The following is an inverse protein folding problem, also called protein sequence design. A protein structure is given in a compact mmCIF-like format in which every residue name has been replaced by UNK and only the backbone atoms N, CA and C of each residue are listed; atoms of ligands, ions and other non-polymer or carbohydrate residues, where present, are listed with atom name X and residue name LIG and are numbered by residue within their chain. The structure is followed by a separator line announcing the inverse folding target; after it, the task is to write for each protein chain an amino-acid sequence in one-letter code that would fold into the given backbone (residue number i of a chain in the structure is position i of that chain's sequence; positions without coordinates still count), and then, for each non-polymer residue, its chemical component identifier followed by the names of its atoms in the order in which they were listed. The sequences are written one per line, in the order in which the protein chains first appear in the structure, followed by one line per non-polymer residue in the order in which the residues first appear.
data_IF_159401922323
#
_entry.id   IF_159401922323
#
_cell.length_a   1.000
_cell.length_b   1.000
_cell.length_c   1.000
_cell.angle_alpha   90.00
_cell.angle_beta   90.00
_cell.angle_gamma   90.00
#
_symmetry.space_group_name_H-M   'P 1'
#
loop_
_entity.id
_entity.type
_entity.pdbx_description
1 polymer ?
#
# COMPACT_ATOMS: atom_id res chain seq x y z
N UNK A 1 3.15 -22.54 0.61
CA UNK A 1 3.18 -21.25 1.15
C UNK A 1 1.65 -21.78 2.31
N UNK A 2 2.21 -21.56 3.80
CA UNK A 2 1.26 -21.79 4.60
C UNK A 2 0.01 -21.01 5.00
N UNK A 3 -1.30 -21.15 5.21
CA UNK A 3 -2.44 -20.69 5.75
C UNK A 3 -2.34 -19.34 6.01
N UNK A 4 -1.82 -19.59 7.18
CA UNK A 4 -1.46 -18.49 8.52
C UNK A 4 -0.30 -17.44 7.81
N UNK A 5 0.33 -17.47 6.85
CA UNK A 5 1.55 -16.45 6.40
C UNK A 5 0.05 -15.91 5.28
N UNK A 6 -0.31 -16.85 4.75
CA UNK A 6 -1.02 -16.01 3.72
C UNK A 6 -2.18 -14.88 4.10
N UNK A 7 -3.24 -15.28 5.64
CA UNK A 7 -3.68 -14.43 6.00
C UNK A 7 -2.69 -13.40 6.67
N UNK A 8 -1.85 -13.18 7.35
CA UNK A 8 -0.57 -12.10 7.57
C UNK A 8 -0.04 -11.52 6.56
N UNK A 9 0.13 -11.90 5.29
CA UNK A 9 0.33 -11.05 4.25
C UNK A 9 -1.16 -10.17 3.63
N UNK A 10 -2.10 -11.08 3.76
CA UNK A 10 -3.06 -10.25 3.13
C UNK A 10 -3.53 -9.01 4.10
N UNK A 11 -3.33 -9.00 5.22
CA UNK A 11 -3.64 -7.79 6.30
C UNK A 11 -2.29 -7.02 6.00
N UNK A 12 -1.41 -6.98 5.55
CA UNK A 12 -0.01 -5.89 5.57
C UNK A 12 -0.06 -6.30 3.26
N UNK A 13 -0.61 -4.74 3.42
CA UNK A 13 -0.84 -4.63 1.73
C UNK A 13 0.70 -4.31 1.22
N UNK A 14 1.45 -3.85 1.71
CA UNK A 14 3.08 -3.60 1.25
C UNK A 14 3.78 -5.04 0.98
N UNK A 15 3.50 -5.95 1.61
CA UNK A 15 4.17 -7.30 1.99
C UNK A 15 3.29 -8.03 0.75
N UNK A 16 2.02 -7.78 1.07
CA UNK A 16 1.57 -8.47 -0.24
C UNK A 16 1.72 -7.99 -1.69
N UNK A 17 2.34 -6.64 -2.13
CA UNK A 17 2.71 -6.33 -3.38
C UNK A 17 4.39 -6.42 -3.65
N UNK A 18 5.19 -6.77 -2.36
CA UNK A 18 6.24 -7.03 -1.86
C UNK A 18 6.37 -8.29 -3.42
N UNK A 19 5.58 -8.80 -2.46
CA UNK A 19 5.71 -10.82 -2.75
C UNK A 19 5.18 -10.57 -4.07
N UNK A 20 4.49 -10.26 -4.96
CA UNK A 20 4.03 -10.09 -6.34
C UNK A 20 5.41 -9.20 -7.09
N UNK A 21 5.65 -8.73 -6.89
CA UNK A 21 7.17 -7.75 -7.21
C UNK A 21 8.32 -8.88 -7.28
N UNK A 22 8.45 -9.37 -5.94
CA UNK A 22 9.31 -10.20 -6.02
C UNK A 22 8.92 -12.06 -5.39
N UNK A 23 8.47 -12.72 -6.76
CA UNK A 23 7.80 -13.68 -6.64
C UNK A 23 8.92 -15.08 -6.27
N UNK A 24 10.28 -14.78 -6.16
CA UNK A 24 11.46 -15.49 -5.34
C UNK A 24 11.40 -16.08 -3.94
N UNK A 25 10.44 -14.66 -2.96
CA UNK A 25 9.86 -14.86 -1.96
C UNK A 25 8.98 -15.70 -1.36
N UNK A 26 7.88 -15.93 -2.57
CA UNK A 26 6.96 -16.92 -2.73
C UNK A 26 7.44 -18.68 -2.40
N UNK A 27 8.62 -18.44 -3.03
CA UNK A 27 9.37 -19.86 -3.30
C UNK A 27 10.00 -20.35 -1.71
N UNK A 28 10.42 -19.18 -1.70
CA UNK A 28 11.81 -18.81 0.23
C UNK A 28 10.25 -19.33 1.04
N UNK A 29 9.10 -18.56 1.41
CA UNK A 29 8.79 -19.07 2.44
C UNK A 29 7.56 -20.44 2.00
N UNK A 30 7.70 -20.74 0.83
CA UNK A 30 6.72 -22.06 0.62
C UNK A 30 7.45 -23.00 1.63
N UNK A 31 9.39 -22.85 1.27
CA UNK A 31 10.14 -23.61 1.59
C UNK A 31 10.47 -23.26 3.74
N UNK A 32 10.03 -22.38 4.19
CA UNK A 32 10.82 -22.31 4.99
C UNK A 32 9.50 -21.28 5.76
N UNK A 33 8.22 -21.43 5.95
CA UNK A 33 7.49 -20.36 6.94
C UNK A 33 8.05 -19.63 7.58
N UNK A 34 9.57 -19.84 8.26
CA UNK A 34 9.90 -18.85 9.62
C UNK A 34 10.48 -17.57 8.78
N UNK A 35 10.89 -17.40 7.79
CA UNK A 35 11.78 -16.17 6.95
C UNK A 35 10.85 -15.31 6.69
N UNK A 36 9.29 -15.30 7.23
CA UNK A 36 8.65 -13.82 7.09
C UNK A 36 9.12 -12.73 7.48
N UNK A 37 10.05 -12.73 8.70
CA UNK A 37 10.65 -11.60 9.55
C UNK A 37 11.95 -11.40 8.21
N UNK A 38 12.73 -12.14 7.20
CA UNK A 38 13.55 -11.75 6.60
C UNK A 38 12.71 -11.21 5.70
N UNK A 39 11.99 -11.68 5.28
CA UNK A 39 10.62 -11.08 4.05
C UNK A 39 10.36 -9.31 4.66
N UNK A 40 9.85 -9.14 5.76
CA UNK A 40 9.64 -7.67 6.13
C UNK A 40 11.06 -6.59 6.34
N UNK A 41 11.78 -6.94 6.45
CA UNK A 41 13.22 -6.74 6.57
C UNK A 41 13.70 -6.41 4.74
N UNK A 42 13.42 -7.45 3.89
CA UNK A 42 14.03 -6.89 2.65
C UNK A 42 12.85 -6.63 1.70
N UNK A 43 11.38 -6.24 2.09
CA UNK A 43 10.53 -5.15 1.89
C UNK A 43 10.85 -3.80 2.00
N UNK A 44 11.39 -3.68 3.71
CA UNK A 44 11.22 -2.21 3.77
C UNK A 44 12.98 -1.92 3.63
N UNK A 45 13.71 -2.62 2.91
CA UNK A 45 14.88 -2.35 2.57
C UNK A 45 14.72 -1.78 0.94
N UNK A 46 13.80 -2.81 0.13
CA UNK A 46 12.66 -2.21 -1.12
C UNK A 46 12.42 -0.92 -1.62
N UNK A 47 11.22 -0.82 -0.78
CA UNK A 47 10.38 0.36 -0.68
C UNK A 47 11.37 1.26 0.05
N UNK A 48 12.63 1.54 0.56
CA UNK A 48 13.20 2.43 1.13
C UNK A 48 13.83 2.74 -0.11
N UNK A 49 14.36 1.89 -1.33
CA UNK A 49 15.12 2.17 -1.88
C UNK A 49 14.27 2.37 -3.47
N UNK A 50 12.66 2.51 -3.22
CA UNK A 50 11.74 2.60 -4.38
C UNK A 50 10.66 3.67 -3.65
N UNK A 51 11.01 4.28 -3.24
CA UNK A 51 9.82 5.97 -3.23
C UNK A 51 10.04 6.71 -4.13
N UNK A 52 9.04 6.17 -4.99
CA UNK A 52 8.62 7.38 -5.51
C UNK A 52 6.87 7.75 -5.81
N UNK A 53 5.83 6.99 -5.64
CA UNK A 53 4.93 7.18 -5.72
C UNK A 53 3.29 6.55 -5.08
N UNK A 54 3.78 5.87 -4.30
CA UNK A 54 2.62 5.44 -3.41
C UNK A 54 2.28 6.18 -2.37
N UNK A 55 2.20 7.97 -2.28
CA UNK A 55 1.54 8.97 -1.37
C UNK A 55 0.17 9.25 -2.57
N UNK A 56 0.60 8.72 -3.36
CA UNK A 56 -0.24 9.67 -4.96
C UNK A 56 -1.63 8.86 -4.75
N UNK A 57 -2.04 7.80 -3.57
CA UNK A 57 -3.85 7.42 -3.58
C UNK A 57 -4.06 8.17 -2.21
N UNK A 58 -3.28 8.57 -1.50
CA UNK A 58 -3.31 9.34 -0.34
C UNK A 58 -3.81 10.97 -0.88
N UNK A 59 -3.74 11.56 -1.82
CA UNK A 59 -3.96 12.82 -2.42
C UNK A 59 -5.61 12.59 -3.22
N UNK A 60 -5.97 11.73 -3.71
CA UNK A 60 -6.81 11.35 -4.49
C UNK A 60 -7.86 11.98 -3.52
N UNK A 61 -7.91 11.41 -2.00
CA UNK A 61 -8.83 11.74 -1.29
C UNK A 61 -9.17 13.46 -0.87
N UNK A 62 -7.72 13.87 -1.22
CA UNK A 62 -7.70 15.56 -0.98
C UNK A 62 -8.01 16.56 -1.79
N UNK A 63 -7.96 15.74 -3.07
CA UNK A 63 -8.24 16.81 -4.29
C UNK A 63 -9.42 17.03 -4.20
N UNK A 64 -10.47 15.78 -4.14
CA UNK A 64 -11.69 15.46 -4.04
C UNK A 64 -12.26 16.48 -3.19
N UNK A 65 -12.01 16.31 -1.84
CA UNK A 65 -12.44 17.20 -0.80
C UNK A 65 -12.22 18.83 -1.06
N UNK A 66 -11.02 19.44 -1.79
CA UNK A 66 -11.36 20.68 -2.22
C UNK A 66 -12.07 20.79 -3.23
N UNK A 67 -12.23 20.23 -4.35
CA UNK A 67 -13.24 20.51 -5.20
C UNK A 67 -14.64 20.46 -4.63
N UNK A 68 -15.27 19.54 -3.41
CA UNK A 68 -16.26 19.69 -2.71
C UNK A 68 -16.24 20.87 -1.71
N UNK A 69 -15.71 21.16 -1.10
CA UNK A 69 -15.27 22.68 -0.81
C UNK A 69 -15.40 24.00 -1.70
N UNK A 70 -15.09 23.83 -2.52
CA UNK A 70 -14.83 24.52 -3.70
C UNK A 70 -16.69 25.40 -4.57
N UNK A 71 -16.90 24.27 -5.10
CA UNK A 71 -18.70 23.84 -5.23
C UNK A 71 -19.40 24.24 -4.26
N UNK A 72 -19.32 24.25 -2.85
CA UNK A 72 -20.17 24.59 -1.56
C UNK A 72 -20.04 26.49 -1.34
N UNK A 73 -18.69 26.35 -1.98
CA UNK A 73 -18.39 28.21 -1.56
C UNK A 73 -19.25 28.51 -2.69
N UNK A 74 -19.30 28.52 -3.57
CA UNK A 74 -19.57 28.80 -5.19
C UNK A 74 -21.32 28.93 -5.13
N UNK A 75 -22.02 28.32 -4.14
CA UNK A 75 -23.41 27.52 -4.41
C UNK A 75 -23.83 28.76 -3.26
N UNK A 76 -23.13 29.18 -2.30
CA UNK A 76 -23.65 30.07 -1.23
C UNK A 76 -23.44 31.64 -1.70
N UNK A 77 -22.22 31.65 -2.73
CA UNK A 77 -21.77 32.96 -3.65
C UNK A 77 -22.89 33.67 -4.24
N UNK A 78 -23.76 32.63 -5.10
CA UNK A 78 -24.87 33.08 -5.75
C UNK A 78 -26.12 33.36 -5.30
N UNK A 79 -26.18 33.00 -4.36
CA UNK A 79 -27.91 33.25 -3.29
C UNK A 79 -28.06 34.51 -3.16
N UNK A 80 -27.06 35.54 -3.55
CA UNK A 80 -27.22 36.65 -2.81
C UNK A 80 -27.16 37.94 -4.26
#
# INVERSE_FOLDING_TARGET
MRRDILDYLEQKKELKQFIREQPQWYRTLSRNPQEIQALEVAALHYYKRTIPHHVEKFTNGVQMASMMMSMFQAMNSQSS
#
